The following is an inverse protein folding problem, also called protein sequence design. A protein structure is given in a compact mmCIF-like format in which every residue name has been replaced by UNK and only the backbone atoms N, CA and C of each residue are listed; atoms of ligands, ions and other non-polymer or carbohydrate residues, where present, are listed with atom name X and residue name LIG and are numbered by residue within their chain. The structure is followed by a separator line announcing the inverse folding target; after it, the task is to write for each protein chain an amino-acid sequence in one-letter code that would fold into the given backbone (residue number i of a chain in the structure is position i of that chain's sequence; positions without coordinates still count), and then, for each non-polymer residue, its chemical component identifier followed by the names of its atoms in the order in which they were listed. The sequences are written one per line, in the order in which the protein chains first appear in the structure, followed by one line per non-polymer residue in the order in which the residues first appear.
data_IF_556714519718
#
_entry.id   IF_556714519718
#
_cell.length_a   1.000
_cell.length_b   1.000
_cell.length_c   1.000
_cell.angle_alpha   90.00
_cell.angle_beta   90.00
_cell.angle_gamma   90.00
#
_symmetry.space_group_name_H-M   'P 1'
#
loop_
_entity.id
_entity.type
_entity.pdbx_description
1 polymer ?
#
# COMPACT_ATOMS: atom_id res chain seq x y z
N UNK A 1 13.57 -51.08 11.78
CA UNK A 1 14.12 -51.72 10.17
C UNK A 1 15.81 -51.46 9.88
N UNK A 2 16.74 -52.41 9.26
CA UNK A 2 17.75 -52.63 9.01
C UNK A 2 17.54 -51.39 7.79
N UNK A 3 18.73 -49.88 7.86
CA UNK A 3 19.01 -49.27 6.58
C UNK A 3 18.79 -49.81 5.53
N UNK A 4 19.72 -50.84 5.16
CA UNK A 4 19.39 -51.45 4.10
C UNK A 4 17.77 -52.01 3.81
N UNK A 5 17.09 -52.15 4.24
CA UNK A 5 15.72 -52.76 3.58
C UNK A 5 14.98 -51.21 3.73
N UNK A 6 15.27 -50.58 4.23
CA UNK A 6 14.37 -49.12 3.74
C UNK A 6 14.81 -48.60 2.31
N UNK A 7 16.47 -48.72 1.76
CA UNK A 7 16.00 -48.39 0.87
C UNK A 7 15.73 -49.90 -0.70
N UNK A 8 15.24 -50.76 -0.27
CA UNK A 8 14.68 -51.97 -0.91
C UNK A 8 13.68 -51.18 -1.52
N UNK A 9 12.76 -50.18 -0.39
CA UNK A 9 11.47 -49.27 -0.83
C UNK A 9 11.71 -48.44 -1.39
N UNK A 10 12.54 -47.74 -1.90
CA UNK A 10 12.51 -46.43 -2.00
C UNK A 10 12.38 -46.61 -3.69
N UNK A 11 12.44 -45.12 -4.37
CA UNK A 11 12.49 -45.38 -6.23
C UNK A 11 13.54 -45.11 -6.08
N UNK A 12 14.15 -45.53 -7.51
CA UNK A 12 15.31 -46.42 -8.26
C UNK A 12 16.53 -45.07 -8.38
N UNK A 13 15.88 -44.08 -7.66
CA UNK A 13 17.18 -43.34 -7.47
C UNK A 13 17.72 -42.18 -5.98
N UNK A 14 16.54 -43.02 -5.41
CA UNK A 14 16.39 -42.27 -4.25
C UNK A 14 17.69 -43.07 -2.90
N UNK A 15 19.02 -41.94 -2.74
CA UNK A 15 19.34 -41.95 -1.88
C UNK A 15 19.50 -42.82 0.02
N UNK A 16 17.80 -41.40 0.21
CA UNK A 16 17.85 -41.88 1.63
C UNK A 16 16.61 -41.40 1.63
N UNK A 17 15.92 -41.84 2.71
CA UNK A 17 14.49 -41.30 3.02
C UNK A 17 14.69 -39.70 3.61
N UNK A 18 13.89 -38.93 3.46
CA UNK A 18 13.81 -37.28 4.18
C UNK A 18 12.58 -37.72 5.26
N UNK A 19 13.10 -37.68 6.50
CA UNK A 19 12.80 -37.82 7.65
C UNK A 19 12.83 -36.65 8.76
N UNK A 20 11.96 -36.17 9.43
CA UNK A 20 12.07 -35.13 10.77
C UNK A 20 12.31 -33.56 10.13
N UNK A 21 10.79 -33.65 8.94
CA UNK A 21 10.85 -32.28 8.54
C UNK A 21 9.76 -31.81 9.18
N UNK A 22 9.62 -30.57 9.74
CA UNK A 22 7.98 -30.25 9.79
C UNK A 22 7.64 -29.45 8.24
N UNK A 23 5.94 -29.91 8.20
CA UNK A 23 5.20 -29.63 6.96
C UNK A 23 5.49 -28.22 7.28
N UNK A 24 4.34 -27.60 5.77
CA UNK A 24 4.13 -25.83 6.00
C UNK A 24 3.17 -26.62 7.09
N UNK A 25 2.85 -25.05 7.43
CA UNK A 25 1.84 -24.58 8.29
C UNK A 25 0.22 -24.84 7.33
N UNK A 26 -0.49 -25.22 7.83
CA UNK A 26 -2.29 -25.78 7.52
C UNK A 26 -2.59 -23.91 7.58
N UNK A 27 -3.62 -23.56 6.24
CA UNK A 27 -4.02 -23.13 6.68
C UNK A 27 -4.75 -22.77 7.56
N UNK A 28 -5.13 -21.77 8.79
CA UNK A 28 -5.42 -21.18 9.84
C UNK A 28 -6.07 -20.01 9.85
N UNK A 29 -7.00 -19.89 10.82
CA UNK A 29 -7.62 -17.85 11.19
C UNK A 29 -6.54 -17.93 11.96
N UNK A 30 -5.68 -16.88 11.68
CA UNK A 30 -4.31 -15.78 12.26
C UNK A 30 -5.35 -15.39 13.42
N UNK A 31 -5.99 -14.45 13.64
CA UNK A 31 -7.35 -14.20 14.69
C UNK A 31 -7.76 -14.61 15.56
N UNK A 32 -7.97 -16.20 15.63
CA UNK A 32 -9.02 -17.22 16.31
C UNK A 32 -7.30 -17.34 16.62
N UNK A 33 -6.34 -18.23 16.33
CA UNK A 33 -5.28 -18.57 16.91
C UNK A 33 -4.50 -18.08 17.86
N UNK A 34 -4.59 -16.46 17.71
CA UNK A 34 -3.77 -15.69 19.09
C UNK A 34 -4.51 -15.01 19.93
N UNK A 35 -4.68 -15.84 20.94
CA UNK A 35 -5.18 -15.44 22.38
C UNK A 35 -4.85 -14.03 23.16
N UNK A 36 -3.60 -13.53 22.40
CA UNK A 36 -3.12 -12.23 23.03
C UNK A 36 -3.69 -10.84 22.13
N UNK A 37 -4.58 -11.43 20.92
CA UNK A 37 -4.62 -10.34 19.80
C UNK A 37 -6.30 -10.14 20.03
N UNK A 38 -6.62 -11.39 20.55
CA UNK A 38 -8.22 -11.85 21.39
C UNK A 38 -8.70 -11.35 22.72
N UNK A 39 -7.85 -10.94 23.31
CA UNK A 39 -7.99 -10.62 24.75
C UNK A 39 -7.79 -9.17 24.25
N UNK A 40 -6.55 -8.34 23.29
CA UNK A 40 -6.89 -6.45 22.78
C UNK A 40 -8.55 -6.88 22.56
N UNK A 41 -8.73 -7.16 21.62
CA UNK A 41 -10.51 -7.18 21.12
C UNK A 41 -11.22 -7.17 22.18
N UNK A 42 -10.95 -7.88 23.11
CA UNK A 42 -12.18 -8.21 23.91
C UNK A 42 -12.11 -6.62 24.96
N UNK A 43 -10.75 -6.63 25.36
CA UNK A 43 -10.38 -5.14 25.92
C UNK A 43 -11.21 -4.01 25.68
N UNK A 44 -11.16 -3.74 24.58
CA UNK A 44 -11.34 -2.89 23.68
C UNK A 44 -12.77 -2.19 22.82
N UNK A 45 -13.80 -3.71 23.67
CA UNK A 45 -15.40 -3.87 23.17
C UNK A 45 -15.21 -3.88 21.77
N UNK A 46 -14.32 -4.53 20.62
CA UNK A 46 -14.43 -4.65 19.43
C UNK A 46 -15.05 -5.92 18.57
N UNK A 47 -16.25 -6.49 19.59
CA UNK A 47 -16.45 -7.86 18.94
C UNK A 47 -17.51 -6.93 17.81
N UNK A 48 -18.12 -5.73 17.94
CA UNK A 48 -18.63 -5.09 16.31
C UNK A 48 -17.88 -5.63 15.25
N UNK A 49 -16.35 -5.62 15.22
CA UNK A 49 -16.13 -6.49 13.97
C UNK A 49 -15.00 -7.28 14.09
N UNK A 50 -15.55 -8.23 15.00
CA UNK A 50 -15.10 -9.66 15.33
C UNK A 50 -14.94 -10.69 13.62
N UNK A 51 -16.12 -10.21 13.12
CA UNK A 51 -16.29 -11.14 11.94
C UNK A 51 -15.24 -10.62 11.09
N UNK A 52 -15.18 -9.56 11.30
CA UNK A 52 -13.99 -8.87 9.83
C UNK A 52 -12.52 -8.98 9.57
N UNK A 53 -12.24 -9.32 11.52
CA UNK A 53 -10.81 -9.51 12.09
C UNK A 53 -11.10 -11.65 11.45
N UNK A 54 -11.73 -12.00 12.03
CA UNK A 54 -11.98 -13.54 11.42
C UNK A 54 -11.13 -13.64 9.94
N UNK A 55 -12.18 -13.06 9.06
CA UNK A 55 -12.45 -13.04 7.76
C UNK A 55 -10.65 -12.87 7.36
N UNK A 56 -10.29 -11.64 8.07
CA UNK A 56 -8.86 -11.44 7.16
C UNK A 56 -7.88 -12.37 7.90
N UNK A 57 -8.32 -12.94 8.83
CA UNK A 57 -7.10 -13.96 9.65
C UNK A 57 -7.22 -15.26 8.77
N UNK A 58 -8.17 -15.50 8.06
CA UNK A 58 -8.25 -16.48 7.54
C UNK A 58 -7.60 -16.65 6.32
N UNK A 59 -7.57 -15.26 5.40
CA UNK A 59 -6.73 -14.88 4.19
C UNK A 59 -5.49 -14.49 4.92
N UNK A 60 -4.82 -14.19 5.94
CA UNK A 60 -3.49 -14.07 6.30
C UNK A 60 -2.52 -15.36 6.53
N UNK A 61 -3.41 -16.16 7.42
CA UNK A 61 -2.91 -17.56 8.30
C UNK A 61 -3.06 -18.49 6.45
N UNK A 62 -3.54 -18.20 5.26
CA UNK A 62 -3.56 -19.10 3.86
C UNK A 62 -2.47 -19.29 3.40
N UNK A 63 -2.08 -20.66 3.04
CA UNK A 63 -0.69 -21.10 2.17
C UNK A 63 -1.03 -20.10 0.95
N UNK A 64 -2.05 -19.88 0.19
CA UNK A 64 -2.11 -19.22 -1.33
C UNK A 64 -1.41 -17.98 -0.81
N UNK A 65 -1.84 -16.86 0.37
CA UNK A 65 -1.63 -15.17 0.57
C UNK A 65 -0.02 -15.54 0.86
N UNK A 66 0.33 -16.56 1.44
CA UNK A 66 1.70 -16.85 1.42
C UNK A 66 2.25 -17.38 0.33
N UNK A 67 2.40 -17.72 -1.06
CA UNK A 67 2.74 -17.84 -2.19
C UNK A 67 2.32 -16.19 -2.37
N UNK A 68 1.31 -15.59 -3.22
CA UNK A 68 0.95 -14.33 -3.60
C UNK A 68 2.67 -13.68 -3.07
N UNK A 69 2.42 -13.43 -1.57
CA UNK A 69 3.11 -12.78 -1.00
C UNK A 69 4.88 -13.15 -1.35
N UNK A 70 5.24 -14.28 -1.31
CA UNK A 70 6.50 -14.71 -1.80
C UNK A 70 6.62 -14.31 -3.40
N UNK A 71 6.03 -14.47 -4.06
CA UNK A 71 5.66 -13.58 -5.33
C UNK A 71 6.00 -12.27 -5.88
N UNK A 72 5.01 -11.72 -5.50
CA UNK A 72 4.93 -10.43 -5.23
C UNK A 72 6.54 -9.49 -4.85
N UNK A 73 7.28 -10.35 -3.70
CA UNK A 73 8.94 -9.97 -3.24
C UNK A 73 10.18 -10.68 -3.72
N UNK A 74 9.87 -11.98 -4.51
CA UNK A 74 10.72 -12.59 -5.51
C UNK A 74 10.45 -11.69 -6.68
N UNK A 75 9.48 -11.37 -7.19
CA UNK A 75 9.41 -10.13 -9.12
C UNK A 75 8.87 -8.74 -8.39
N UNK A 76 10.17 -8.41 -8.34
CA UNK A 76 10.45 -7.03 -7.67
C UNK A 76 9.49 -6.31 -9.08
N UNK A 77 8.84 -4.73 -8.69
CA UNK A 77 7.90 -4.20 -9.57
C UNK A 77 9.28 -3.11 -10.86
N UNK A 78 9.21 -2.98 -11.96
CA UNK A 78 9.84 -3.04 -13.00
C UNK A 78 9.45 -1.47 -13.26
N UNK A 79 10.87 -0.53 -14.03
CA UNK A 79 10.37 1.21 -14.37
C UNK A 79 10.28 0.63 -15.52
N UNK A 80 9.26 1.47 -16.12
CA UNK A 80 8.97 1.19 -18.02
C UNK A 80 8.89 3.03 -17.86
N UNK A 81 10.00 3.80 -17.96
CA UNK A 81 10.23 5.18 -18.43
C UNK A 81 9.25 5.55 -19.37
N UNK A 82 9.81 5.04 -20.77
CA UNK A 82 9.02 5.11 -22.30
C UNK A 82 8.71 4.00 -22.59
N UNK A 83 7.20 4.13 -23.60
CA UNK A 83 7.18 3.16 -24.40
C UNK A 83 7.79 2.76 -25.62
N UNK A 84 7.08 1.94 -26.38
CA UNK A 84 8.16 1.46 -27.58
C UNK A 84 8.33 2.18 -28.61
N UNK A 85 7.43 3.08 -28.75
CA UNK A 85 8.04 4.23 -30.13
C UNK A 85 8.86 6.05 -28.91
N UNK A 86 9.36 5.63 -27.68
CA UNK A 86 9.99 7.13 -27.46
C UNK A 86 9.12 7.87 -26.68
N UNK A 87 7.90 7.64 -26.26
CA UNK A 87 7.47 8.67 -25.54
C UNK A 87 7.30 8.06 -24.17
N UNK A 88 7.85 9.22 -23.10
CA UNK A 88 7.62 8.92 -22.01
C UNK A 88 6.54 9.03 -20.65
N UNK A 89 6.31 7.56 -20.33
CA UNK A 89 5.43 6.82 -19.98
C UNK A 89 5.44 6.23 -18.49
N UNK A 90 6.52 6.67 -17.43
CA UNK A 90 6.80 7.13 -16.32
C UNK A 90 5.43 5.77 -15.45
N UNK A 91 5.59 4.61 -15.90
CA UNK A 91 4.92 3.50 -15.35
C UNK A 91 5.58 2.65 -14.56
N UNK A 92 5.02 2.00 -13.31
CA UNK A 92 5.67 0.57 -12.28
C UNK A 92 4.89 -0.71 -13.12
N UNK A 93 5.47 -1.76 -14.14
CA UNK A 93 4.73 -2.92 -13.49
C UNK A 93 4.85 -3.94 -12.22
N UNK A 94 3.96 -4.16 -11.57
CA UNK A 94 3.81 -5.30 -11.07
C UNK A 94 3.70 -6.81 -11.10
N UNK A 95 4.07 -7.59 -10.14
CA UNK A 95 3.97 -8.68 -10.57
C UNK A 95 2.28 -9.11 -10.01
N UNK A 96 1.57 -9.88 -10.88
CA UNK A 96 0.25 -10.26 -10.81
C UNK A 96 -0.06 -10.86 -9.78
N UNK A 97 0.38 -11.20 -8.55
CA UNK A 97 0.38 -11.58 -7.24
C UNK A 97 0.60 -9.58 -6.54
N UNK A 98 1.32 -8.98 -6.76
CA UNK A 98 1.22 -7.95 -5.98
C UNK A 98 -0.67 -7.00 -6.44
N UNK A 99 -1.15 -7.02 -7.47
CA UNK A 99 -2.61 -6.49 -7.41
C UNK A 99 -3.53 -7.46 -6.74
N UNK A 100 -2.98 -8.66 -6.48
CA UNK A 100 -3.91 -9.55 -6.12
C UNK A 100 -4.29 -9.54 -4.44
N UNK A 101 -3.18 -9.18 -3.75
CA UNK A 101 -2.63 -8.44 -2.70
C UNK A 101 -3.45 -7.55 -1.94
N UNK A 102 -3.25 -6.38 -3.20
CA UNK A 102 -3.87 -4.94 -3.09
C UNK A 102 -5.22 -5.38 -2.63
N UNK A 103 -6.14 -5.90 -3.85
CA UNK A 103 -7.57 -6.32 -3.89
C UNK A 103 -7.87 -7.42 -2.72
N UNK A 104 -6.75 -7.85 -1.97
CA UNK A 104 -7.26 -8.67 -0.92
C UNK A 104 -7.52 -7.57 0.32
N UNK A 105 -6.52 -6.50 0.33
CA UNK A 105 -6.13 -5.60 1.45
C UNK A 105 -7.20 -4.38 1.22
N UNK A 106 -7.41 -4.43 0.24
CA UNK A 106 -8.69 -3.44 0.29
C UNK A 106 -10.52 -4.00 0.20
N UNK A 107 -10.57 -4.95 -0.47
CA UNK A 107 -11.86 -6.20 0.24
C UNK A 107 -12.10 -6.07 1.48
N UNK A 108 -10.94 -6.41 2.26
CA UNK A 108 -10.96 -6.64 3.77
C UNK A 108 -10.52 -5.41 4.60
N UNK A 109 -10.80 -3.69 3.70
CA UNK A 109 -10.69 -2.78 4.66
C UNK A 109 -9.73 -2.27 5.18
N UNK A 110 -8.28 -2.92 4.71
CA UNK A 110 -7.14 -2.50 5.57
C UNK A 110 -6.62 -0.95 5.98
N UNK A 111 -7.29 -0.38 4.99
CA UNK A 111 -7.25 1.16 4.77
C UNK A 111 -8.24 1.80 5.14
N UNK A 112 -9.52 1.33 5.56
CA UNK A 112 -10.71 1.88 5.43
C UNK A 112 -11.22 2.10 6.67
N UNK A 113 -11.47 0.75 7.73
CA UNK A 113 -12.44 0.45 8.84
C UNK A 113 -12.42 1.39 9.61
N UNK A 114 -11.29 2.36 9.89
CA UNK A 114 -11.17 3.43 10.84
C UNK A 114 -11.92 5.01 10.77
N UNK A 115 -12.14 4.52 9.50
CA UNK A 115 -13.42 5.85 8.91
C UNK A 115 -14.72 5.41 8.40
N UNK A 116 -14.34 3.85 8.71
CA UNK A 116 -16.22 3.65 7.63
C UNK A 116 -17.05 2.64 9.08
N UNK A 117 -16.43 2.23 9.88
CA UNK A 117 -16.73 1.81 11.26
C UNK A 117 -16.97 2.48 12.63
N UNK A 118 -18.86 2.03 12.60
CA UNK A 118 -19.39 2.57 13.13
C UNK A 118 -19.52 2.45 15.25
N UNK A 119 -18.40 1.00 15.44
CA UNK A 119 -18.40 0.89 16.28
C UNK A 119 -17.07 1.66 17.14
N UNK A 120 -17.43 1.21 18.55
CA UNK A 120 -16.06 2.32 19.47
C UNK A 120 -14.78 1.58 18.77
N UNK A 121 -13.67 2.70 19.67
CA UNK A 121 -12.42 2.19 19.30
C UNK A 121 -12.51 2.12 17.64
N UNK A 122 -12.86 2.68 16.89
CA UNK A 122 -12.79 1.81 15.12
C UNK A 122 -10.93 1.91 14.64
N UNK A 123 -10.60 3.19 15.34
CA UNK A 123 -8.61 3.30 15.17
C UNK A 123 -8.25 1.67 15.65
N UNK A 124 -8.64 1.27 16.94
CA UNK A 124 -7.96 -0.29 17.24
C UNK A 124 -8.30 -0.97 16.61
N UNK A 125 -9.62 -0.96 15.68
CA UNK A 125 -10.45 -2.01 15.00
C UNK A 125 -9.37 -2.36 13.88
N UNK A 126 -8.77 -1.20 12.78
CA UNK A 126 -8.47 -0.77 12.05
C UNK A 126 -7.19 -1.67 12.36
N UNK A 127 -6.28 -0.98 13.18
CA UNK A 127 -4.80 -1.52 13.48
C UNK A 127 -5.06 -3.27 13.77
N UNK A 128 -6.10 -3.56 14.64
CA UNK A 128 -5.98 -5.22 14.31
C UNK A 128 -6.48 -5.58 12.60
N UNK A 129 -6.98 -5.32 12.00
CA UNK A 129 -7.09 -5.23 10.36
C UNK A 129 -5.37 -5.54 10.18
N UNK A 130 -4.77 -4.19 10.12
CA UNK A 130 -3.30 -3.89 9.95
C UNK A 130 -2.25 -5.19 10.46
N UNK A 131 -2.25 -5.34 11.54
CA UNK A 131 -1.56 -6.12 12.30
C UNK A 131 -1.72 -7.69 11.70
N UNK A 132 -2.92 -7.91 11.52
CA UNK A 132 -3.05 -9.78 10.50
C UNK A 132 -2.66 -9.43 9.42
N UNK A 133 -2.87 -8.51 8.64
CA UNK A 133 -2.31 -8.37 7.11
C UNK A 133 -0.82 -8.14 6.92
N UNK A 134 -0.04 -7.97 8.22
CA UNK A 134 1.25 -7.83 8.21
C UNK A 134 2.26 -9.04 8.26
N UNK A 135 1.31 -9.93 8.77
CA UNK A 135 1.77 -11.18 8.97
C UNK A 135 1.91 -11.72 8.08
N UNK A 136 1.41 -11.57 6.77
CA UNK A 136 1.26 -11.85 5.73
C UNK A 136 1.99 -11.62 4.48
N UNK A 137 1.75 -10.06 4.59
CA UNK A 137 2.67 -9.56 3.35
C UNK A 137 2.99 -7.92 3.65
N UNK A 138 3.89 -7.15 3.74
CA UNK A 138 4.73 -5.75 4.70
C UNK A 138 4.57 -4.47 3.51
N UNK A 139 4.76 -5.10 2.32
CA UNK A 139 4.81 -4.43 0.98
C UNK A 139 3.66 -3.12 0.48
N UNK A 140 2.42 -4.17 0.80
CA UNK A 140 1.14 -3.33 0.02
C UNK A 140 0.89 -2.79 2.02
N UNK A 141 1.36 -3.00 2.83
CA UNK A 141 1.06 -2.09 4.41
C UNK A 141 1.25 -0.86 3.55
N UNK A 142 2.10 -0.39 2.99
CA UNK A 142 2.52 0.64 2.50
C UNK A 142 1.30 1.79 2.18
N UNK A 143 0.58 1.30 0.72
CA UNK A 143 -0.43 2.13 -0.18
C UNK A 143 -1.60 2.08 1.09
N UNK A 144 -1.98 1.15 1.71
CA UNK A 144 -3.06 0.84 2.28
C UNK A 144 -3.13 1.99 3.66
N UNK A 145 -1.62 1.84 4.67
CA UNK A 145 -1.33 2.84 5.63
C UNK A 145 -1.48 4.45 4.82
N UNK A 146 -0.39 4.51 3.93
CA UNK A 146 -0.75 5.88 3.59
C UNK A 146 -2.25 6.44 3.20
N UNK A 147 -2.81 5.66 2.45
CA UNK A 147 -4.34 6.37 1.97
C UNK A 147 -4.87 5.80 3.56
N UNK A 148 -4.67 4.85 4.31
CA UNK A 148 -5.11 5.42 5.51
C UNK A 148 -5.30 7.12 6.54
N UNK A 149 -3.98 7.09 6.00
CA UNK A 149 -3.58 8.23 7.12
C UNK A 149 -3.97 9.58 6.32
N UNK A 150 -4.30 9.68 4.89
CA UNK A 150 -4.47 10.84 4.14
C UNK A 150 -6.07 11.52 4.41
N UNK A 151 -6.89 10.82 4.62
CA UNK A 151 -8.45 10.65 4.76
C UNK A 151 -8.18 11.61 5.92
N UNK A 152 -7.67 11.68 6.94
CA UNK A 152 -7.58 12.89 8.34
C UNK A 152 -7.00 14.37 7.26
N UNK A 153 -5.96 14.02 6.78
CA UNK A 153 -5.60 15.34 6.29
C UNK A 153 -6.38 15.73 4.92
N UNK A 154 -7.08 15.47 4.37
CA UNK A 154 -8.47 15.38 3.28
C UNK A 154 -9.17 15.85 4.04
N UNK A 155 -10.14 15.65 4.51
CA UNK A 155 -11.19 16.08 5.66
C UNK A 155 -10.56 17.46 6.37
N UNK A 156 -9.37 17.62 6.81
CA UNK A 156 -9.27 19.56 6.81
C UNK A 156 -8.89 20.10 5.96
N UNK A 157 -9.17 19.68 4.40
CA UNK A 157 -9.21 20.01 3.63
C UNK A 157 -10.33 20.33 2.39
N UNK A 158 -11.46 21.43 3.13
CA UNK A 158 -12.99 20.82 2.26
C UNK A 158 -12.77 20.92 0.52
N UNK A 159 -11.75 21.75 0.03
CA UNK A 159 -12.35 22.07 -1.62
C UNK A 159 -11.69 20.76 -2.18
N UNK A 160 -11.02 19.41 -1.26
CA UNK A 160 -10.51 18.84 -1.60
C UNK A 160 -11.17 17.29 -1.67
N UNK A 161 -12.05 17.22 -0.58
CA UNK A 161 -12.90 16.37 -0.29
C UNK A 161 -13.48 15.44 -0.94
N UNK A 162 -14.54 15.66 -2.36
CA UNK A 162 -14.81 15.15 -2.48
C UNK A 162 -14.29 15.48 -4.35
N UNK A 163 -14.59 14.37 -5.21
CA UNK A 163 -14.88 12.31 -4.79
C UNK A 163 -13.84 11.90 -3.95
N UNK A 164 -12.55 12.61 -3.77
CA UNK A 164 -10.96 11.67 -2.98
C UNK A 164 -11.55 10.83 -1.69
N UNK A 165 -12.26 11.35 -0.32
CA UNK A 165 -12.44 10.79 0.15
C UNK A 165 -13.32 9.87 -0.03
N UNK A 166 -14.50 9.69 -0.43
CA UNK A 166 -15.14 8.13 -1.08
C UNK A 166 -14.61 7.16 -2.16
N UNK A 167 -13.76 7.78 -2.92
CA UNK A 167 -12.76 6.86 -3.38
C UNK A 167 -11.92 5.92 -2.84
N UNK A 168 -11.10 6.73 -1.33
CA UNK A 168 -10.12 6.44 -0.92
C UNK A 168 -10.84 5.56 0.49
N UNK A 169 -11.82 5.64 0.20
CA UNK A 169 -12.40 4.52 1.39
C UNK A 169 -13.53 3.50 0.55
N UNK A 170 -13.36 3.66 -0.75
CA UNK A 170 -13.83 2.08 -1.37
C UNK A 170 -12.94 0.76 -1.07
N UNK A 171 -13.96 -0.14 -0.96
CA UNK A 171 -13.15 -1.77 -0.73
C UNK A 171 -12.77 -2.18 -2.32
N UNK A 172 -13.15 -1.59 -3.29
CA UNK A 172 -12.19 -1.73 -4.80
C UNK A 172 -11.15 -1.52 -5.08
N UNK A 173 -10.33 -2.17 -4.95
CA UNK A 173 -8.45 -1.96 -6.05
C UNK A 173 -8.91 -1.79 -7.36
N UNK A 174 -8.14 -0.77 -7.69
CA UNK A 174 -8.60 -0.53 -9.53
C UNK A 174 -6.83 -0.18 -10.08
N UNK A 175 -6.22 -0.99 -10.30
CA UNK A 175 -4.86 -0.75 -11.27
C UNK A 175 -4.97 0.48 -12.31
N UNK A 176 -6.11 0.50 -12.78
CA UNK A 176 -5.93 1.14 -13.96
C UNK A 176 -5.17 2.76 -14.04
N UNK A 177 -4.28 2.45 -15.14
CA UNK A 177 -3.82 4.37 -15.40
C UNK A 177 -4.28 5.31 -15.87
N UNK A 178 -5.36 5.23 -15.36
CA UNK A 178 -6.08 6.79 -15.73
C UNK A 178 -6.87 7.73 -14.82
N UNK A 179 -7.52 8.70 -14.79
CA UNK A 179 -7.58 9.56 -14.28
C UNK A 179 -8.80 9.47 -12.81
N UNK A 180 -8.52 9.54 -11.96
CA UNK A 180 -9.20 9.32 -10.84
C UNK A 180 -10.67 8.86 -10.77
N UNK A 181 -10.98 10.25 -11.22
CA UNK A 181 -12.87 10.25 -11.58
C UNK A 181 -13.23 8.52 -12.36
N UNK A 182 -12.32 7.97 -13.24
CA UNK A 182 -13.01 6.74 -13.88
C UNK A 182 -12.71 5.74 -12.77
N UNK A 183 -12.38 5.63 -11.82
CA UNK A 183 -12.00 4.63 -11.11
C UNK A 183 -12.50 4.36 -10.03
N UNK A 184 -13.13 3.11 -9.53
CA UNK A 184 -13.48 2.61 -8.07
C UNK A 184 -13.60 2.87 -7.26
N UNK A 185 -12.13 3.03 -7.41
CA UNK A 185 -11.53 3.21 -5.53
C UNK A 185 -9.59 3.84 -5.86
N UNK A 186 -9.52 4.45 -4.54
CA UNK A 186 -8.01 5.25 -5.48
C UNK A 186 -6.66 4.80 -4.22
N UNK A 187 -5.80 4.93 -4.84
CA UNK A 187 -4.85 4.67 -3.40
C UNK A 187 -3.88 6.09 -3.30
N UNK A 188 -3.50 6.91 -2.36
CA UNK A 188 -2.92 7.64 -1.90
C UNK A 188 -1.54 7.80 -1.55
N UNK A 189 -0.73 8.29 -2.21
CA UNK A 189 0.65 8.35 -1.78
C UNK A 189 1.32 9.35 -0.94
N UNK A 190 2.48 9.46 -0.40
CA UNK A 190 2.77 10.86 0.11
C UNK A 190 4.22 11.17 -1.04
N UNK A 191 4.75 12.39 -0.83
CA UNK A 191 6.12 12.88 -0.84
C UNK A 191 6.58 13.54 -0.64
N UNK A 192 7.61 13.32 0.47
CA UNK A 192 8.12 13.93 1.62
C UNK A 192 9.54 14.33 1.30
N UNK A 193 10.29 13.14 1.34
CA UNK A 193 12.06 13.51 1.41
C UNK A 193 12.17 13.61 0.35
N UNK A 194 13.34 15.06 0.81
CA UNK A 194 14.06 15.25 -0.44
C UNK A 194 15.90 14.67 -0.25
N UNK A 195 16.90 14.62 -1.20
CA UNK A 195 18.24 14.34 -1.34
C UNK A 195 18.82 15.16 0.09
N UNK A 196 18.81 16.33 0.52
CA UNK A 196 19.00 16.58 1.47
C UNK A 196 18.72 16.55 3.03
N UNK A 197 17.19 15.77 3.36
CA UNK A 197 16.84 15.08 4.21
C UNK A 197 15.02 14.61 3.91
N UNK A 198 15.04 13.80 4.96
CA UNK A 198 13.75 13.15 5.06
C UNK A 198 12.79 13.94 6.79
N UNK A 199 13.81 13.80 7.62
CA UNK A 199 13.48 14.45 8.93
C UNK A 199 13.17 16.07 9.66
N UNK A 200 14.52 17.04 8.10
CA UNK A 200 14.44 18.08 8.50
C UNK A 200 13.11 18.93 7.27
N UNK A 201 12.14 18.29 7.34
CA UNK A 201 11.18 19.28 6.47
C UNK A 201 11.23 20.67 5.85
N UNK A 202 11.74 20.95 6.92
CA UNK A 202 12.08 22.77 6.84
C UNK A 202 13.40 22.96 5.41
N UNK A 203 14.01 21.91 5.58
CA UNK A 203 14.85 21.56 4.35
C UNK A 203 14.48 21.82 3.05
N UNK A 204 13.24 21.41 2.85
CA UNK A 204 12.83 20.93 1.35
C UNK A 204 13.35 22.40 0.14
N UNK A 205 13.46 22.12 -0.80
CA UNK A 205 14.11 22.79 -2.05
C UNK A 205 12.46 22.29 -2.72
N UNK A 206 11.79 21.58 -2.90
CA UNK A 206 11.26 21.49 -4.23
C UNK A 206 10.07 22.69 -3.78
N UNK A 207 10.02 23.65 -5.10
CA UNK A 207 9.06 25.02 -5.25
C UNK A 207 7.89 25.15 -5.52
N UNK A 208 7.05 25.67 -4.61
CA UNK A 208 5.33 25.84 -5.60
C UNK A 208 5.03 27.18 -5.74
N UNK A 209 4.66 27.55 -6.99
CA UNK A 209 4.49 28.71 -7.34
C UNK A 209 3.25 28.77 -7.39
N UNK A 210 2.18 29.65 -7.90
CA UNK A 210 0.85 29.77 -7.53
C UNK A 210 0.82 30.09 -9.68
N UNK A 211 -0.27 29.16 -10.13
CA UNK A 211 -0.84 29.27 -11.17
C UNK A 211 -1.01 30.79 -12.40
N UNK A 212 -2.38 31.29 -11.14
CA UNK A 212 -3.09 32.09 -11.22
C UNK A 212 -2.85 33.64 -9.86
N UNK A 213 -1.57 33.35 -9.44
CA UNK A 213 -1.11 34.57 -8.66
C UNK A 213 -2.18 34.60 -7.48
N UNK A 214 -3.04 33.41 -6.86
CA UNK A 214 -3.40 33.50 -5.75
C UNK A 214 -2.91 32.33 -4.54
N UNK A 215 -2.75 32.93 -3.61
CA UNK A 215 -2.40 32.05 -2.29
C UNK A 215 -3.20 31.41 -1.24
N UNK A 216 -4.35 31.76 -1.81
CA UNK A 216 -5.77 31.14 -1.37
C UNK A 216 -5.64 29.80 -0.89
N UNK A 217 -6.86 28.88 0.15
CA UNK A 217 -6.84 27.38 0.07
C UNK A 217 -7.51 27.10 -1.14
N UNK A 218 -6.91 26.44 -1.83
CA UNK A 218 -7.16 25.62 -2.82
C UNK A 218 -7.22 26.36 -4.60
N UNK A 219 -6.28 27.28 -4.33
CA UNK A 219 -5.54 27.72 -5.37
C UNK A 219 -4.50 27.28 -5.80
N UNK A 220 -3.86 26.65 -7.43
CA UNK A 220 -3.76 25.77 -7.67
C UNK A 220 -1.88 26.52 -8.19
N UNK A 221 -0.75 25.22 -8.14
CA UNK A 221 0.62 25.76 -7.82
C UNK A 221 1.08 24.70 -8.80
N UNK A 222 2.04 25.16 -9.18
CA UNK A 222 3.36 24.62 -10.32
C UNK A 222 4.10 23.93 -9.08
N UNK A 223 4.68 23.04 -9.30
CA UNK A 223 5.25 22.36 -8.35
C UNK A 223 6.61 21.69 -9.03
N UNK A 224 7.52 22.24 -8.43
CA UNK A 224 9.34 22.38 -9.34
C UNK A 224 9.97 21.66 -8.22
N UNK A 225 10.54 20.46 -8.47
CA UNK A 225 11.71 19.95 -7.73
C UNK A 225 12.06 18.60 -7.85
N UNK A 226 12.33 18.30 -6.46
CA UNK A 226 12.37 16.60 -6.96
C UNK A 226 11.85 15.70 -5.36
N UNK A 227 11.60 14.39 -5.36
CA UNK A 227 11.31 13.49 -3.84
C UNK A 227 12.00 12.73 -3.93
N UNK A 228 13.07 12.81 -2.88
CA UNK A 228 13.66 11.09 -3.15
C UNK A 228 13.81 10.03 -3.07
N UNK A 229 12.16 10.04 -1.79
CA UNK A 229 11.71 8.65 -1.57
C UNK A 229 9.95 8.96 -2.11
N UNK A 230 9.80 8.17 -2.73
CA UNK A 230 7.99 8.33 -3.26
C UNK A 230 7.59 6.97 -3.44
N UNK A 231 6.93 6.07 -2.14
CA UNK A 231 6.68 4.60 -2.49
C UNK A 231 5.38 4.75 -3.28
N UNK A 232 5.06 3.63 -3.73
CA UNK A 232 4.01 3.54 -4.59
C UNK A 232 3.77 4.91 -5.73
N UNK A 233 4.59 4.80 -7.00
CA UNK A 233 4.27 5.85 -7.54
C UNK A 233 3.60 5.60 -8.59
N UNK A 234 2.68 4.42 -8.46
CA UNK A 234 1.98 4.17 -9.06
C UNK A 234 0.39 5.01 -8.38
N UNK A 235 0.20 5.71 -7.23
CA UNK A 235 -0.59 6.43 -6.66
C UNK A 235 -1.25 7.48 -7.37
N UNK A 236 -2.97 7.45 -7.27
CA UNK A 236 -3.78 8.45 -7.69
C UNK A 236 -3.41 9.71 -7.80
N UNK A 237 -2.91 10.13 -6.57
CA UNK A 237 -2.55 11.16 -5.94
C UNK A 237 -1.50 11.34 -5.36
N UNK A 238 -0.59 12.36 -4.33
CA UNK A 238 0.22 12.60 -3.46
C UNK A 238 -0.14 13.81 -2.31
N UNK A 239 -0.16 13.78 -1.19
CA UNK A 239 0.37 14.59 -0.33
C UNK A 239 1.64 14.81 -0.09
N UNK A 240 2.27 16.12 -0.96
CA UNK A 240 3.71 16.59 -0.89
C UNK A 240 3.72 17.89 -0.54
N UNK A 241 5.19 18.07 0.22
CA UNK A 241 5.24 19.19 1.19
C UNK A 241 6.29 19.85 -0.07
N UNK A 242 6.02 21.00 -0.36
CA UNK A 242 6.84 21.94 -1.28
C UNK A 242 6.51 23.43 -0.63
N UNK A 243 8.23 24.18 -1.02
CA UNK A 243 8.03 25.60 -0.32
C UNK A 243 7.13 26.92 -0.91
N UNK A 244 6.60 27.71 -0.92
CA UNK A 244 6.38 28.50 -1.06
C UNK A 244 6.84 30.02 -0.61
N UNK A 245 6.80 31.46 -1.15
CA UNK A 245 7.46 32.62 -0.63
C UNK A 245 7.09 32.81 1.06
N UNK A 246 5.92 32.25 1.54
CA UNK A 246 5.06 32.29 3.21
C UNK A 246 5.78 31.08 3.94
N UNK A 247 6.54 30.10 3.76
CA UNK A 247 7.17 28.70 3.69
C UNK A 247 6.72 27.87 3.22
N UNK A 248 7.03 26.32 4.21
CA UNK A 248 6.59 24.76 3.78
C UNK A 248 5.44 24.70 4.34
N UNK A 249 4.62 24.71 2.62
CA UNK A 249 2.93 24.09 3.18
C UNK A 249 3.04 22.50 2.20
N UNK A 250 1.59 22.19 2.89
CA UNK A 250 1.44 21.14 2.08
C UNK A 250 0.58 21.20 0.69
N UNK A 251 0.92 20.24 -0.52
CA UNK A 251 0.20 20.21 -1.58
C UNK A 251 -0.58 18.51 -1.71
N UNK A 252 -1.75 19.20 -2.29
CA UNK A 252 -2.20 17.62 -3.23
C UNK A 252 -2.11 17.62 -4.41
N UNK A 253 -1.45 16.72 -5.01
CA UNK A 253 -1.08 16.61 -6.66
C UNK A 253 -1.68 15.47 -6.95
N UNK A 254 -2.19 15.47 -8.04
CA UNK A 254 -2.86 14.27 -8.98
C UNK A 254 -2.19 13.70 -9.99
N UNK A 255 -1.69 12.14 -10.33
CA UNK A 255 -0.66 11.45 -11.42
C UNK A 255 -1.48 12.36 -12.64
N UNK A 256 -2.49 12.27 -12.54
CA UNK A 256 -3.25 12.61 -13.97
C UNK A 256 -4.49 13.98 -14.09
N UNK A 257 -3.92 14.39 -15.52
CA UNK A 257 -5.08 15.70 -15.45
C UNK A 257 -5.98 15.01 -16.13
N UNK A 258 -7.18 15.64 -15.73
CA UNK A 258 -8.86 14.84 -16.42
C UNK A 258 -8.99 15.20 -17.79
N UNK A 259 -7.78 15.60 -18.81
CA UNK A 259 -7.33 15.63 -20.29
C UNK A 259 -7.12 13.85 -20.26
N UNK A 260 -6.70 13.44 -19.41
CA UNK A 260 -5.82 12.04 -19.89
C UNK A 260 -4.64 12.31 -20.04
N UNK A 261 -3.88 13.52 -19.93
CA UNK A 261 -2.43 13.82 -20.04
C UNK A 261 -1.86 13.34 -18.54
N UNK A 262 -0.47 13.24 -18.43
CA UNK A 262 0.21 13.08 -17.17
C UNK A 262 0.68 14.67 -16.17
N UNK A 263 0.29 14.44 -15.02
CA UNK A 263 0.62 15.63 -14.30
C UNK A 263 2.37 15.67 -13.51
N UNK A 264 3.04 15.72 -14.81
CA UNK A 264 4.26 15.98 -14.85
C UNK A 264 5.66 15.40 -13.66
N UNK A 265 4.97 14.60 -12.83
CA UNK A 265 5.71 13.81 -11.93
C UNK A 265 6.82 12.72 -12.95
N UNK A 266 7.79 12.84 -12.96
CA UNK A 266 9.05 12.09 -13.85
C UNK A 266 9.74 10.94 -12.93
N UNK A 267 9.33 10.20 -13.03
CA UNK A 267 10.09 9.09 -12.48
C UNK A 267 11.48 8.29 -13.18
N UNK A 268 12.54 8.81 -11.87
CA UNK A 268 13.94 8.67 -12.35
C UNK A 268 14.36 7.20 -11.97
N UNK A 269 14.21 6.51 -11.18
CA UNK A 269 14.97 5.05 -10.81
C UNK A 269 13.71 4.54 -9.62
N UNK A 270 13.98 3.08 -9.74
CA UNK A 270 13.41 2.53 -8.55
C UNK A 270 14.36 2.22 -7.72
N UNK A 271 14.03 2.20 -5.91
CA UNK A 271 15.40 2.11 -5.02
C UNK A 271 15.07 0.29 -4.91
N UNK A 272 16.85 0.02 -5.23
CA UNK A 272 17.13 -1.21 -4.95
C UNK A 272 16.96 -1.26 -3.45
N UNK A 273 16.11 -2.07 -2.77
CA UNK A 273 15.98 -2.12 -1.03
C UNK A 273 16.07 -3.49 -0.70
N UNK A 274 16.74 -3.39 0.56
CA UNK A 274 16.90 -4.56 1.41
C UNK A 274 15.75 -5.21 1.59
N UNK A 275 15.01 -5.11 1.87
CA UNK A 275 13.57 -5.66 2.13
C UNK A 275 12.20 -4.41 1.70
N UNK A 276 11.23 -4.83 1.72
CA UNK A 276 9.95 -4.29 1.19
C UNK A 276 9.85 -4.47 -0.03
N UNK A 277 10.57 -5.17 -0.93
CA UNK A 277 11.04 -5.03 -2.24
C UNK A 277 9.48 -5.00 -3.28
N UNK A 278 8.40 -5.33 -2.33
CA UNK A 278 7.19 -5.78 -3.43
C UNK A 278 6.12 -4.77 -4.10
#
# INVERSE_FOLDING_TARGET
MNPEQILETLPPHATHQVLNQSGRTPDHDAYSADVTLRGVTDRYDLGWAEERFRRLGEVAGSQRVEDLARQANRHDPELVPFDRYGHRVDAVEFHPAYHELMRLAYGHEVHSLAWTGDGPHPHTARAVLSYLWNQAENGVGCPTGMTYASVDTLRKAPHLRDPWIGKALSTAYDPRPVHAAGKTGITLGMAMTEKQGGSDLKKVRTLARPLDGSNEPGARFALTGHKWFTSVPMSDAFLAVARTDAGVSCFFFERWHEDGSRNGMRIQRLKDKAGNRS
#
